data_IF_321726360595
#
_entry.id   IF_321726360595
#
_cell.length_a   1.000
_cell.length_b   1.000
_cell.length_c   1.000
_cell.angle_alpha   90.00
_cell.angle_beta   90.00
_cell.angle_gamma   90.00
#
_symmetry.space_group_name_H-M   'P 1'
#
loop_
_entity.id
_entity.type
_entity.pdbx_description
1 polymer ?
#
# COMPACT_ATOMS: atom_id res chain seq x y z
N UNK A 1 -20.31 85.93 13.59
CA UNK A 1 -19.52 87.70 14.39
C UNK A 1 -20.14 87.48 16.18
N UNK A 2 -19.17 87.53 16.60
CA UNK A 2 -18.89 87.86 17.80
C UNK A 2 -18.55 86.53 18.87
N UNK A 3 -17.53 85.90 19.30
CA UNK A 3 -16.49 85.94 20.08
C UNK A 3 -16.88 85.64 21.59
N UNK A 4 -16.05 84.86 22.42
CA UNK A 4 -15.38 84.59 23.15
C UNK A 4 -15.57 84.25 24.52
N UNK A 5 -14.42 84.06 25.34
CA UNK A 5 -13.11 83.11 25.84
C UNK A 5 -12.72 82.21 27.01
N UNK A 6 -12.12 82.22 27.35
CA UNK A 6 -10.30 82.00 27.18
C UNK A 6 -10.29 80.84 28.34
N UNK A 7 -8.75 80.77 28.50
CA UNK A 7 -7.68 80.48 29.42
C UNK A 7 -7.60 78.66 29.61
N UNK A 8 -6.63 78.59 29.05
CA UNK A 8 -5.21 78.72 29.72
C UNK A 8 -4.44 78.26 30.63
N UNK A 9 -3.78 77.01 30.37
CA UNK A 9 -2.50 76.62 31.59
C UNK A 9 -1.42 75.83 31.18
N UNK A 10 -0.26 75.96 30.46
CA UNK A 10 0.67 75.43 30.69
C UNK A 10 1.07 73.88 31.08
N UNK A 11 2.00 73.17 29.81
CA UNK A 11 3.51 73.41 30.11
C UNK A 11 4.38 71.77 30.55
N UNK A 12 4.67 70.83 29.91
CA UNK A 12 5.73 70.51 29.90
C UNK A 12 6.28 69.06 30.96
N UNK A 13 6.57 68.14 30.52
CA UNK A 13 7.51 66.67 30.97
C UNK A 13 7.07 66.28 31.88
N UNK A 14 7.60 64.61 31.54
CA UNK A 14 7.67 63.76 33.00
C UNK A 14 7.87 62.57 31.90
N UNK A 15 8.77 61.63 31.62
CA UNK A 15 8.84 60.42 31.05
C UNK A 15 9.39 59.93 32.40
N UNK A 16 8.37 58.58 33.26
CA UNK A 16 9.56 57.50 33.11
C UNK A 16 8.24 56.95 34.44
N UNK A 17 8.09 56.14 34.12
CA UNK A 17 8.16 54.25 33.93
C UNK A 17 7.21 53.38 35.20
N UNK A 18 6.98 52.34 35.67
CA UNK A 18 6.69 51.36 36.20
C UNK A 18 4.99 50.92 36.45
N UNK A 19 3.94 50.37 36.01
CA UNK A 19 4.46 49.07 36.58
C UNK A 19 4.14 48.16 35.57
N UNK A 20 4.83 47.26 35.52
CA UNK A 20 4.96 46.03 34.18
C UNK A 20 3.17 44.78 35.10
N UNK A 21 2.64 44.71 34.32
CA UNK A 21 2.05 43.36 34.70
C UNK A 21 2.68 42.55 33.05
N UNK A 22 3.70 41.95 32.57
CA UNK A 22 3.69 41.31 32.09
C UNK A 22 3.14 39.81 32.13
N UNK A 23 2.11 39.16 31.63
CA UNK A 23 1.59 37.86 32.03
C UNK A 23 2.62 37.25 30.81
N UNK A 24 3.62 36.48 31.94
CA UNK A 24 4.58 35.39 31.44
C UNK A 24 4.05 34.27 31.11
N UNK A 25 3.86 34.08 29.91
CA UNK A 25 3.74 32.88 29.24
C UNK A 25 4.36 31.73 28.88
N UNK A 26 5.40 31.98 30.22
CA UNK A 26 6.40 30.21 30.39
C UNK A 26 5.52 29.92 31.20
N UNK A 27 5.77 28.82 31.37
CA UNK A 27 4.80 27.90 32.42
C UNK A 27 4.83 26.43 30.88
N UNK A 28 5.51 25.50 30.64
CA UNK A 28 5.43 24.80 29.95
C UNK A 28 4.58 24.01 31.00
N UNK A 29 3.09 23.44 30.64
CA UNK A 29 3.02 21.32 31.16
C UNK A 29 2.46 20.92 29.49
N UNK A 30 2.90 19.89 29.68
CA UNK A 30 3.33 18.88 28.89
C UNK A 30 2.65 17.57 28.62
N UNK A 31 1.67 18.16 27.26
CA UNK A 31 0.88 16.86 27.28
C UNK A 31 0.49 17.21 25.26
N UNK A 32 1.85 17.46 24.47
CA UNK A 32 1.87 17.22 22.94
C UNK A 32 3.44 16.73 23.04
N UNK A 33 3.52 15.52 23.37
CA UNK A 33 3.97 14.44 23.25
C UNK A 33 4.10 13.10 22.74
N UNK A 34 3.82 12.53 21.63
CA UNK A 34 3.65 11.25 21.19
C UNK A 34 2.56 10.57 20.33
N UNK A 35 2.64 11.35 19.01
CA UNK A 35 1.65 10.20 18.53
C UNK A 35 2.79 10.11 17.20
N UNK A 36 3.23 8.47 17.48
CA UNK A 36 4.38 7.97 16.81
C UNK A 36 3.98 8.18 15.00
N UNK A 37 4.00 9.11 14.49
CA UNK A 37 3.38 8.54 13.18
C UNK A 37 4.91 9.16 12.18
N UNK A 38 6.07 9.73 13.16
CA UNK A 38 7.29 10.15 12.20
C UNK A 38 8.18 8.76 12.32
N UNK A 39 7.84 7.34 12.59
CA UNK A 39 8.90 6.57 12.79
C UNK A 39 9.01 5.40 12.09
N UNK A 40 8.28 4.83 10.86
CA UNK A 40 8.27 3.61 10.50
C UNK A 40 9.07 3.77 9.19
N UNK A 41 8.44 4.47 8.36
CA UNK A 41 8.65 4.68 6.93
C UNK A 41 9.47 5.31 6.21
N UNK A 42 10.13 6.40 7.28
CA UNK A 42 11.17 6.56 6.83
C UNK A 42 12.77 6.21 6.31
N UNK A 43 12.75 4.68 7.23
CA UNK A 43 13.79 4.49 7.38
C UNK A 43 14.13 2.91 6.42
N UNK A 44 13.08 2.72 5.20
CA UNK A 44 12.87 1.61 4.49
C UNK A 44 13.26 2.57 3.20
N UNK A 45 13.31 3.74 2.95
CA UNK A 45 13.63 5.05 1.92
C UNK A 45 15.30 4.91 1.81
N UNK A 46 16.17 4.53 2.59
CA UNK A 46 17.06 5.01 2.16
C UNK A 46 18.05 4.58 0.86
N UNK A 47 17.35 4.04 -0.03
CA UNK A 47 17.93 4.14 -1.40
C UNK A 47 16.97 4.27 -2.92
N UNK A 48 15.86 4.71 -2.60
CA UNK A 48 15.38 5.29 -4.07
C UNK A 48 15.44 6.53 -4.59
N UNK A 49 16.65 7.03 -5.36
CA UNK A 49 16.69 8.08 -6.09
C UNK A 49 17.32 7.70 -7.26
N UNK A 50 16.91 6.30 -7.88
CA UNK A 50 17.68 5.63 -8.84
C UNK A 50 16.70 5.77 -10.00
N UNK A 51 17.25 6.43 -11.38
CA UNK A 51 16.24 6.04 -12.69
C UNK A 51 15.93 4.19 -12.84
N UNK A 52 14.33 4.51 -12.82
CA UNK A 52 13.76 3.05 -12.98
C UNK A 52 14.29 2.10 -14.38
N UNK A 53 15.19 1.34 -14.52
CA UNK A 53 15.61 0.68 -15.66
C UNK A 53 14.90 -0.26 -15.93
N UNK A 54 14.00 -0.08 -17.19
CA UNK A 54 13.26 -1.72 -17.38
C UNK A 54 13.65 -2.71 -17.15
N UNK A 55 12.96 -3.69 -16.37
CA UNK A 55 13.35 -5.09 -16.15
C UNK A 55 14.32 -6.03 -17.49
N UNK A 56 15.53 -5.96 -16.82
CA UNK A 56 16.28 -6.34 -17.86
C UNK A 56 16.41 -8.50 -18.06
N UNK A 57 15.32 -8.68 -17.11
CA UNK A 57 15.14 -9.89 -17.32
C UNK A 57 14.60 -10.66 -18.58
N UNK A 58 15.61 -11.19 -19.15
CA UNK A 58 14.68 -12.52 -20.11
C UNK A 58 14.18 -13.70 -19.45
N UNK A 59 12.86 -13.90 -19.84
CA UNK A 59 11.85 -14.75 -19.57
C UNK A 59 12.14 -16.46 -20.62
N UNK A 60 12.81 -17.20 -19.69
CA UNK A 60 13.58 -18.00 -20.23
C UNK A 60 12.81 -19.63 -18.88
N UNK A 61 12.62 -21.26 -19.55
CA UNK A 61 12.37 -21.43 -19.08
C UNK A 61 13.67 -22.10 -17.53
N UNK A 62 15.07 -21.27 -17.65
CA UNK A 62 15.52 -21.08 -16.85
C UNK A 62 15.61 -20.24 -15.45
N UNK A 63 15.25 -19.09 -16.08
CA UNK A 63 14.82 -18.19 -14.77
C UNK A 63 13.38 -18.30 -14.32
N UNK A 64 12.16 -19.20 -15.16
CA UNK A 64 11.23 -20.07 -14.32
C UNK A 64 11.63 -20.97 -13.16
N UNK A 65 12.31 -21.55 -13.51
CA UNK A 65 13.14 -22.87 -12.36
C UNK A 65 13.56 -22.10 -11.28
N UNK A 66 14.59 -20.93 -11.48
CA UNK A 66 15.27 -20.33 -10.42
C UNK A 66 14.68 -19.74 -9.90
N UNK A 67 13.11 -18.88 -10.62
CA UNK A 67 11.99 -18.56 -9.48
C UNK A 67 11.43 -19.58 -8.41
N UNK A 68 11.03 -20.83 -9.38
CA UNK A 68 10.51 -22.25 -8.35
C UNK A 68 11.53 -22.28 -7.41
N UNK A 69 12.97 -22.89 -7.33
CA UNK A 69 13.86 -22.93 -6.52
C UNK A 69 14.21 -22.03 -4.96
N UNK A 70 14.11 -20.57 -5.76
CA UNK A 70 14.20 -19.77 -4.88
C UNK A 70 12.64 -19.37 -3.75
N UNK A 71 11.49 -20.01 -4.10
CA UNK A 71 10.32 -20.44 -3.24
C UNK A 71 10.57 -21.11 -2.94
N UNK A 72 10.72 -22.79 -3.19
CA UNK A 72 11.01 -24.25 -2.30
C UNK A 72 11.96 -23.49 -1.09
N UNK A 73 13.23 -22.76 -1.46
CA UNK A 73 14.04 -22.48 -0.29
C UNK A 73 13.43 -21.51 0.71
N UNK A 74 12.47 -20.59 0.26
CA UNK A 74 11.59 -19.60 1.14
C UNK A 74 10.92 -20.68 2.04
N UNK A 75 10.53 -21.43 1.35
CA UNK A 75 8.82 -21.84 2.18
C UNK A 75 9.53 -23.31 2.99
N UNK A 76 11.06 -24.03 2.75
CA UNK A 76 11.82 -24.65 4.02
C UNK A 76 12.12 -23.90 4.94
N UNK A 77 12.49 -22.50 5.07
CA UNK A 77 12.71 -21.87 6.04
C UNK A 77 11.63 -21.38 7.06
N UNK A 78 10.74 -21.00 5.87
CA UNK A 78 9.80 -20.71 7.03
C UNK A 78 8.70 -22.01 7.77
N UNK A 79 8.69 -23.38 7.43
CA UNK A 79 9.03 -24.78 8.24
C UNK A 79 9.53 -24.92 9.26
N UNK A 80 10.36 -24.08 9.51
CA UNK A 80 10.82 -24.28 10.41
C UNK A 80 10.30 -24.16 11.86
N UNK A 81 10.20 -25.48 12.54
CA UNK A 81 9.21 -25.38 13.61
C UNK A 81 9.29 -24.05 14.81
N UNK A 82 9.92 -23.65 14.77
CA UNK A 82 10.81 -22.39 15.96
C UNK A 82 10.15 -21.36 15.09
N UNK A 83 9.50 -21.59 14.17
CA UNK A 83 8.83 -19.95 13.56
C UNK A 83 7.35 -19.80 13.77
N UNK A 84 6.74 -20.97 14.45
CA UNK A 84 4.92 -20.89 15.03
C UNK A 84 4.42 -19.78 14.05
N UNK A 85 4.36 -19.53 12.56
CA UNK A 85 3.85 -19.20 11.82
C UNK A 85 2.09 -19.55 11.79
N UNK A 86 1.35 -18.86 12.29
CA UNK A 86 0.16 -19.11 12.33
C UNK A 86 -0.87 -19.31 11.14
N UNK A 87 -1.75 -20.16 11.22
CA UNK A 87 -2.41 -20.37 9.82
C UNK A 87 -3.55 -19.45 9.48
N UNK A 88 -2.98 -17.88 8.99
CA UNK A 88 -4.72 -16.85 9.20
C UNK A 88 -3.36 -16.02 7.93
N UNK A 89 -4.19 -15.19 7.20
CA UNK A 89 -3.81 -14.44 5.97
C UNK A 89 -3.18 -13.41 6.30
N UNK A 90 -2.15 -13.17 5.63
CA UNK A 90 -1.57 -13.81 4.68
C UNK A 90 -0.50 -14.92 5.11
N UNK A 91 -0.53 -16.16 4.90
CA UNK A 91 -0.13 -17.24 4.83
C UNK A 91 0.66 -17.99 3.71
N UNK A 92 2.07 -17.34 4.09
CA UNK A 92 3.00 -17.81 3.37
C UNK A 92 3.21 -19.18 2.52
N UNK A 93 3.04 -20.12 3.55
CA UNK A 93 3.01 -21.80 3.04
C UNK A 93 2.03 -22.16 2.37
N UNK A 94 0.96 -21.16 2.10
CA UNK A 94 0.07 -21.60 1.00
C UNK A 94 0.78 -21.06 -0.02
N UNK A 95 0.43 -19.21 0.04
CA UNK A 95 0.60 -18.42 -1.13
C UNK A 95 1.62 -19.18 -1.86
N UNK A 96 3.14 -19.28 -1.05
CA UNK A 96 4.20 -19.75 -2.31
C UNK A 96 3.94 -20.85 -3.07
N UNK A 97 3.34 -22.18 -2.33
CA UNK A 97 3.10 -23.21 -3.19
C UNK A 97 2.09 -22.94 -4.54
N UNK A 98 0.96 -22.45 -4.26
CA UNK A 98 0.02 -21.77 -5.32
C UNK A 98 0.29 -20.77 -6.70
N UNK A 99 1.44 -20.09 -6.12
CA UNK A 99 1.99 -19.21 -6.59
C UNK A 99 2.40 -20.12 -8.05
N UNK A 100 3.59 -20.94 -7.34
CA UNK A 100 4.48 -22.37 -8.00
C UNK A 100 3.11 -22.79 -8.83
N UNK A 101 2.26 -23.56 -8.85
CA UNK A 101 1.60 -24.04 -9.14
C UNK A 101 0.70 -23.39 -10.04
N UNK A 102 0.42 -22.16 -10.28
CA UNK A 102 -0.13 -20.94 -11.63
C UNK A 102 0.70 -20.73 -12.18
N UNK A 103 2.60 -20.57 -12.04
CA UNK A 103 3.50 -20.26 -12.86
C UNK A 103 3.58 -21.74 -13.75
N UNK A 104 3.78 -22.69 -13.23
CA UNK A 104 3.70 -24.16 -14.28
C UNK A 104 2.54 -24.35 -15.09
N UNK A 105 1.58 -23.57 -14.26
CA UNK A 105 0.86 -23.28 -15.44
C UNK A 105 0.59 -22.84 -16.42
N UNK A 106 0.76 -21.47 -16.57
CA UNK A 106 1.42 -20.77 -17.62
C UNK A 106 2.86 -21.09 -18.05
N UNK A 107 3.82 -21.62 -17.41
CA UNK A 107 4.62 -22.24 -18.23
C UNK A 107 4.44 -23.26 -19.20
N UNK A 108 3.33 -24.14 -18.82
CA UNK A 108 2.33 -25.17 -19.77
C UNK A 108 2.02 -24.88 -21.00
N UNK A 109 1.03 -23.46 -20.74
CA UNK A 109 0.55 -22.97 -21.44
C UNK A 109 1.54 -22.40 -22.78
N UNK A 110 2.52 -22.05 -22.59
CA UNK A 110 3.44 -21.22 -23.19
C UNK A 110 4.83 -22.18 -23.28
N UNK A 111 4.57 -23.32 -23.26
CA UNK A 111 5.88 -24.15 -23.30
C UNK A 111 7.04 -24.39 -25.07
N UNK A 112 6.17 -23.95 -25.79
CA UNK A 112 6.11 -23.93 -27.31
C UNK A 112 6.39 -22.28 -27.61
N UNK A 113 6.15 -21.70 -27.07
CA UNK A 113 5.63 -20.40 -27.67
C UNK A 113 6.39 -19.47 -26.19
N UNK A 114 7.54 -19.57 -25.71
CA UNK A 114 8.00 -18.89 -24.85
C UNK A 114 8.66 -17.51 -25.38
N UNK A 115 9.15 -17.45 -26.30
CA UNK A 115 9.21 -15.78 -27.02
C UNK A 115 7.88 -15.20 -26.56
N UNK A 116 6.77 -15.68 -27.04
CA UNK A 116 5.25 -14.83 -26.73
C UNK A 116 4.96 -14.45 -25.25
N UNK A 117 5.98 -15.60 -24.33
CA UNK A 117 5.71 -15.43 -23.05
C UNK A 117 6.58 -14.23 -22.67
N UNK A 118 7.69 -14.51 -22.85
CA UNK A 118 8.86 -12.95 -23.09
C UNK A 118 8.54 -11.89 -23.32
N UNK A 119 7.79 -11.63 -23.93
CA UNK A 119 7.46 -10.49 -25.11
C UNK A 119 6.08 -9.85 -24.00
N UNK A 120 5.11 -10.58 -23.47
CA UNK A 120 4.43 -9.94 -22.62
C UNK A 120 5.36 -9.22 -21.34
N UNK A 121 5.22 -7.87 -21.12
CA UNK A 121 6.10 -7.19 -20.14
C UNK A 121 5.17 -6.89 -19.05
N UNK A 122 3.99 -7.26 -18.80
CA UNK A 122 3.95 -7.91 -16.84
C UNK A 122 4.58 -8.54 -16.84
N UNK A 123 4.51 -9.59 -17.65
CA UNK A 123 5.05 -11.27 -16.94
C UNK A 123 6.72 -10.73 -16.51
N UNK A 124 7.40 -10.25 -17.61
CA UNK A 124 8.73 -10.43 -16.97
C UNK A 124 9.03 -9.12 -15.91
N UNK A 125 8.48 -8.32 -16.10
CA UNK A 125 8.17 -7.81 -14.74
C UNK A 125 7.69 -8.15 -13.61
N UNK A 126 6.69 -8.92 -13.39
CA UNK A 126 6.37 -9.83 -12.19
C UNK A 126 7.18 -11.03 -11.72
N UNK A 127 8.16 -11.65 -12.73
CA UNK A 127 8.55 -12.94 -12.73
C UNK A 127 10.15 -12.30 -11.78
N UNK A 128 10.96 -10.88 -12.63
CA UNK A 128 11.64 -10.08 -11.73
C UNK A 128 12.08 -9.89 -10.02
N UNK A 129 10.44 -9.56 -10.37
CA UNK A 129 10.03 -9.12 -9.35
C UNK A 129 9.91 -10.57 -8.02
N UNK A 130 9.36 -11.02 -8.29
CA UNK A 130 9.27 -12.39 -8.10
C UNK A 130 11.03 -12.81 -7.08
N UNK A 131 11.90 -12.99 -8.10
CA UNK A 131 12.69 -13.39 -8.20
C UNK A 131 13.64 -12.69 -6.75
N UNK A 132 13.21 -11.24 -6.92
CA UNK A 132 13.71 -9.97 -6.07
C UNK A 132 13.31 -10.64 -4.37
N UNK A 133 11.98 -10.58 -4.67
CA UNK A 133 11.32 -10.84 -3.14
C UNK A 133 11.72 -11.50 -2.31
N UNK A 134 11.68 -13.03 -2.80
CA UNK A 134 12.55 -14.30 -2.23
C UNK A 134 13.72 -14.08 -2.27
N UNK A 135 14.95 -13.47 -2.61
CA UNK A 135 16.17 -13.24 -2.57
C UNK A 135 16.00 -12.36 -1.21
N UNK A 136 14.97 -11.19 -1.18
CA UNK A 136 15.12 -10.43 0.19
C UNK A 136 14.46 -11.37 1.08
N UNK A 137 13.42 -12.09 0.82
CA UNK A 137 13.18 -12.96 2.28
C UNK A 137 14.53 -13.87 2.51
N UNK A 138 14.68 -14.74 1.91
CA UNK A 138 16.26 -15.34 1.93
C UNK A 138 17.49 -14.45 2.71
N UNK A 139 17.97 -13.33 2.13
CA UNK A 139 18.25 -12.41 2.85
C UNK A 139 17.85 -12.16 4.81
N UNK A 140 16.47 -11.70 4.33
CA UNK A 140 16.18 -11.51 5.51
C UNK A 140 16.40 -12.60 6.68
N UNK A 141 16.64 -14.11 6.61
CA UNK A 141 16.50 -15.56 7.33
C UNK A 141 17.64 -15.14 7.40
N UNK A 142 18.86 -15.09 6.75
CA UNK A 142 20.65 -14.77 7.08
C UNK A 142 20.91 -14.27 7.74
N UNK A 143 20.68 -12.52 7.77
CA UNK A 143 20.85 -11.32 8.77
C UNK A 143 20.15 -11.31 9.92
N UNK A 144 18.87 -12.00 10.24
CA UNK A 144 18.07 -12.17 11.17
C UNK A 144 18.92 -13.43 12.45
N UNK A 145 19.26 -14.23 12.20
CA UNK A 145 19.54 -15.18 12.33
C UNK A 145 18.62 -15.65 13.61
N UNK A 146 18.70 -15.81 14.94
CA UNK A 146 17.67 -16.30 15.77
C UNK A 146 16.56 -15.22 16.26
N UNK A 147 16.52 -13.86 15.95
CA UNK A 147 16.00 -12.81 16.16
C UNK A 147 14.81 -12.98 14.83
N UNK A 148 14.56 -13.80 14.22
CA UNK A 148 13.31 -13.90 13.16
C UNK A 148 12.27 -14.85 13.86
N UNK A 149 12.80 -15.74 15.17
CA UNK A 149 11.87 -16.73 16.03
C UNK A 149 11.09 -15.84 16.87
N UNK A 150 12.05 -14.54 17.42
CA UNK A 150 10.83 -13.68 17.98
C UNK A 150 9.39 -12.92 17.49
N UNK A 151 8.29 -13.50 17.93
CA UNK A 151 7.08 -12.84 17.55
C UNK A 151 7.17 -11.29 16.79
N UNK A 152 7.68 -10.38 18.24
CA UNK A 152 7.31 -9.03 17.92
C UNK A 152 8.34 -8.75 17.53
N UNK A 153 9.85 -9.10 16.90
CA UNK A 153 11.23 -8.63 15.91
C UNK A 153 10.48 -7.77 15.08
N UNK A 154 11.48 -6.63 14.59
CA UNK A 154 11.25 -5.99 13.72
C UNK A 154 11.85 -7.07 12.10
N UNK A 155 12.43 -8.17 12.18
CA UNK A 155 12.70 -9.39 10.98
C UNK A 155 11.07 -10.32 10.74
N UNK A 156 10.17 -10.55 12.33
CA UNK A 156 9.41 -11.15 12.17
C UNK A 156 7.85 -9.86 11.42
N UNK A 157 8.20 -9.18 11.91
CA UNK A 157 7.34 -7.66 10.90
C UNK A 157 7.45 -7.39 9.41
N UNK A 158 8.66 -7.71 9.81
CA UNK A 158 9.34 -7.58 7.87
C UNK A 158 9.05 -9.24 7.36
N UNK A 159 9.29 -10.37 7.82
CA UNK A 159 8.31 -11.01 7.02
C UNK A 159 7.46 -11.48 6.55
N UNK A 160 6.14 -10.53 7.93
CA UNK A 160 4.93 -10.80 7.30
C UNK A 160 4.69 -9.77 6.29
N UNK A 161 5.15 -8.38 6.02
CA UNK A 161 5.19 -7.70 5.17
C UNK A 161 5.59 -8.74 3.88
N UNK A 162 6.25 -9.25 3.55
CA UNK A 162 6.81 -9.98 2.49
C UNK A 162 5.75 -11.07 2.20
N UNK A 163 5.37 -11.45 2.91
CA UNK A 163 3.67 -12.13 3.08
C UNK A 163 2.72 -11.91 2.27
N UNK A 164 2.89 -10.66 2.74
CA UNK A 164 1.08 -10.02 2.54
C UNK A 164 1.75 -9.71 0.82
N UNK A 165 2.86 -8.78 0.33
CA UNK A 165 3.49 -8.94 -0.84
C UNK A 165 3.18 -9.98 -1.76
N UNK A 166 3.72 -10.85 -1.23
CA UNK A 166 3.50 -12.38 -2.28
C UNK A 166 1.79 -12.48 -2.32
N UNK A 167 1.14 -12.68 -1.08
CA UNK A 167 -0.50 -12.32 -1.48
C UNK A 167 -0.84 -11.90 -2.56
N UNK A 168 -0.13 -10.16 -2.54
CA UNK A 168 -0.66 -9.39 -3.68
C UNK A 168 -0.17 -9.59 -4.57
N UNK A 169 0.74 -10.05 -5.52
CA UNK A 169 1.70 -10.58 -6.30
C UNK A 169 0.96 -12.01 -7.06
N UNK A 170 0.17 -12.30 -6.00
CA UNK A 170 -0.54 -13.98 -6.62
C UNK A 170 -1.81 -13.47 -6.67
N UNK A 171 -2.58 -12.74 -6.38
CA UNK A 171 -3.91 -12.02 -6.68
C UNK A 171 -3.95 -11.23 -8.12
N UNK A 172 -2.48 -10.78 -8.31
CA UNK A 172 -2.46 -10.11 -9.42
C UNK A 172 -1.78 -10.86 -10.50
N UNK A 173 -1.43 -12.33 -10.04
CA UNK A 173 -0.83 -12.85 -11.42
C UNK A 173 -2.34 -13.47 -11.83
N UNK A 174 -3.30 -14.31 -10.91
CA UNK A 174 -4.13 -15.00 -11.05
C UNK A 174 -5.39 -13.96 -11.93
N UNK A 175 -5.24 -12.66 -11.87
CA UNK A 175 -6.31 -11.80 -12.68
C UNK A 175 -5.90 -11.73 -13.60
N UNK A 176 -4.74 -11.57 -14.05
CA UNK A 176 -4.02 -10.97 -15.37
C UNK A 176 -3.80 -12.40 -16.46
N UNK A 177 -3.60 -13.70 -15.67
CA UNK A 177 -3.64 -14.70 -16.19
C UNK A 177 -4.39 -16.35 -15.97
N UNK A 178 -6.06 -15.93 -16.45
CA UNK A 178 -6.96 -16.55 -15.95
C UNK A 178 -6.37 -17.90 -16.35
N UNK A 179 -6.80 -18.72 -15.83
CA UNK A 179 -6.42 -20.31 -15.89
C UNK A 179 -5.07 -20.38 -16.86
N UNK A 180 -3.85 -19.74 -16.45
CA UNK A 180 -2.97 -19.63 -17.21
C UNK A 180 -2.52 -18.78 -18.86
N UNK A 181 -3.65 -18.06 -18.93
CA UNK A 181 -3.06 -17.52 -20.67
C UNK A 181 -3.49 -15.84 -20.01
N UNK A 182 -2.90 -15.05 -20.68
CA UNK A 182 -2.64 -13.85 -20.30
C UNK A 182 -3.72 -13.29 -21.23
N UNK A 183 -4.63 -12.27 -19.66
CA UNK A 183 -6.03 -11.95 -20.53
C UNK A 183 -5.54 -10.43 -19.90
N UNK A 184 -4.48 -9.74 -19.81
CA UNK A 184 -4.13 -8.19 -19.37
C UNK A 184 -4.90 -7.12 -20.13
N UNK A 185 -4.82 -7.75 -21.49
CA UNK A 185 -5.72 -6.55 -22.54
C UNK A 185 -7.18 -6.48 -22.15
N UNK A 186 -7.42 -7.47 -21.98
CA UNK A 186 -9.41 -7.92 -21.26
C UNK A 186 -9.82 -7.57 -19.80
N UNK A 187 -8.35 -7.63 -19.12
CA UNK A 187 -8.70 -7.19 -17.49
C UNK A 187 -10.17 -5.57 -17.60
N UNK A 188 -10.58 -6.32 -16.63
CA UNK A 188 -12.16 -4.66 -16.28
C UNK A 188 -11.71 -4.31 -15.49
N UNK A 189 -11.30 -2.83 -15.25
CA UNK A 189 -11.43 -2.11 -14.23
C UNK A 189 -13.00 -1.95 -13.56
N UNK A 190 -13.30 -1.92 -12.58
CA UNK A 190 -14.28 -2.43 -12.35
C UNK A 190 -15.49 -0.95 -12.16
N UNK A 191 -14.69 0.16 -11.73
CA UNK A 191 -15.58 1.39 -11.84
C UNK A 191 -15.14 2.66 -12.81
N UNK A 192 -16.57 2.42 -13.71
CA UNK A 192 -16.35 2.84 -15.54
C UNK A 192 -15.41 4.31 -15.10
N UNK A 193 -15.79 5.10 -14.37
CA UNK A 193 -14.60 6.41 -14.34
C UNK A 193 -13.09 6.19 -14.95
N UNK A 194 -12.70 5.02 -13.96
CA UNK A 194 -11.34 4.41 -13.78
C UNK A 194 -11.08 3.93 -15.24
N UNK A 195 -11.81 3.15 -15.25
CA UNK A 195 -11.82 2.70 -16.17
C UNK A 195 -11.37 3.26 -17.69
N UNK A 196 -12.42 4.28 -17.87
CA UNK A 196 -12.30 5.25 -19.07
C UNK A 196 -10.68 5.97 -18.60
N UNK A 197 -10.82 6.56 -17.79
CA UNK A 197 -8.85 7.52 -17.53
C UNK A 197 -8.00 6.22 -18.03
N UNK A 198 -7.84 4.91 -17.19
CA UNK A 198 -7.16 4.31 -17.60
C UNK A 198 -6.53 3.70 -19.47
N UNK A 199 -7.95 3.67 -19.99
CA UNK A 199 -7.96 3.45 -21.66
C UNK A 199 -7.53 4.51 -22.15
N UNK A 200 -7.88 5.85 -21.91
CA UNK A 200 -7.25 7.11 -22.49
C UNK A 200 -5.47 7.56 -21.57
N UNK A 201 -5.74 7.27 -20.78
CA UNK A 201 -3.91 7.79 -20.09
C UNK A 201 -3.08 6.60 -20.80
N UNK A 202 -3.55 5.15 -20.80
CA UNK A 202 -2.32 4.27 -21.15
C UNK A 202 -3.04 3.22 -22.10
N UNK A 203 -2.98 3.46 -23.26
CA UNK A 203 -3.85 2.69 -24.26
C UNK A 203 -2.86 1.37 -24.62
N UNK A 204 -3.43 0.16 -24.35
CA UNK A 204 -2.82 -1.22 -24.26
C UNK A 204 -2.08 -1.77 -23.41
N UNK A 205 -2.08 -1.11 -22.24
CA UNK A 205 -0.95 -1.37 -21.11
C UNK A 205 -1.58 -1.92 -20.19
N UNK A 206 -1.05 -2.71 -19.48
CA UNK A 206 -1.98 -4.10 -18.59
C UNK A 206 -0.59 -3.10 -17.30
N UNK A 207 0.33 -2.65 -17.33
CA UNK A 207 1.66 -2.48 -16.33
C UNK A 207 1.98 -1.00 -16.86
N UNK A 208 2.09 -0.12 -16.28
CA UNK A 208 3.46 1.53 -16.16
C UNK A 208 3.70 1.93 -14.91
N UNK A 209 5.43 2.42 -15.33
CA UNK A 209 6.10 2.55 -14.06
C UNK A 209 5.78 4.05 -13.48
N UNK A 210 6.06 3.53 -12.33
CA UNK A 210 5.50 4.80 -11.53
C UNK A 210 5.20 6.31 -11.66
N UNK A 211 6.29 6.50 -12.01
CA UNK A 211 6.76 7.98 -12.89
C UNK A 211 5.57 8.44 -13.77
N UNK A 212 5.57 7.52 -14.80
CA UNK A 212 4.51 7.42 -15.61
C UNK A 212 3.01 7.93 -15.02
N UNK A 213 2.71 6.43 -14.52
CA UNK A 213 1.01 6.38 -13.91
C UNK A 213 0.93 7.92 -12.55
N UNK A 214 2.15 8.80 -11.96
CA UNK A 214 1.74 9.65 -11.00
C UNK A 214 1.77 10.37 -11.96
N UNK A 215 2.62 11.07 -12.79
CA UNK A 215 2.59 12.36 -14.09
C UNK A 215 0.97 12.59 -14.46
N UNK A 216 0.33 11.35 -15.26
CA UNK A 216 -0.96 11.25 -16.01
C UNK A 216 -2.04 11.18 -15.08
N UNK A 217 -2.14 10.68 -13.67
CA UNK A 217 -3.09 10.96 -12.62
C UNK A 217 -2.62 12.51 -11.88
N UNK A 218 -1.83 12.74 -11.79
CA UNK A 218 -1.59 14.36 -11.53
C UNK A 218 -2.82 15.94 -12.01
N UNK A 219 -2.81 15.28 -14.04
CA UNK A 219 -3.84 16.14 -14.89
C UNK A 219 -5.38 15.70 -14.22
N UNK A 220 -5.57 14.85 -13.50
CA UNK A 220 -6.69 14.87 -12.93
C UNK A 220 -7.35 14.68 -11.42
N UNK A 221 -6.14 14.63 -10.77
CA UNK A 221 -5.81 14.38 -9.83
C UNK A 221 -4.79 14.81 -8.80
N UNK A 222 -4.99 16.17 -8.60
CA UNK A 222 -3.51 16.86 -8.66
C UNK A 222 -2.56 16.61 -7.12
N UNK A 223 -1.48 15.86 -7.38
CA UNK A 223 -0.58 15.48 -5.96
C UNK A 223 0.36 16.74 -5.96
N UNK A 224 0.07 17.44 -4.93
CA UNK A 224 1.12 18.71 -4.05
C UNK A 224 2.40 18.53 -3.55
N UNK A 225 2.55 17.58 -3.26
CA UNK A 225 3.84 17.25 -2.31
C UNK A 225 4.68 16.07 -2.54
N UNK A 226 6.37 15.62 -2.55
CA UNK A 226 6.76 14.39 -2.83
C UNK A 226 6.41 13.60 -1.66
N UNK A 227 6.20 13.99 -0.53
CA UNK A 227 5.66 13.40 0.31
C UNK A 227 4.63 12.57 0.33
N UNK A 228 3.45 13.16 -0.07
CA UNK A 228 1.56 12.80 -0.70
C UNK A 228 2.46 11.71 -1.60
N UNK A 229 3.27 12.23 -2.85
CA UNK A 229 3.81 11.06 -3.64
C UNK A 229 4.45 10.04 -3.27
N UNK A 230 4.97 10.11 -2.62
CA UNK A 230 5.43 8.94 -2.03
C UNK A 230 4.47 8.04 -0.87
N UNK A 231 3.42 8.40 -0.63
CA UNK A 231 2.56 7.63 1.00
C UNK A 231 1.63 7.35 -0.42
N UNK A 232 1.38 8.06 -1.45
CA UNK A 232 0.19 7.53 -2.31
C UNK A 232 0.61 6.35 -3.28
N UNK A 233 1.78 6.14 -3.62
CA UNK A 233 3.28 5.29 -4.30
C UNK A 233 2.70 3.97 -3.11
N UNK A 234 2.93 4.11 -2.11
CA UNK A 234 3.25 2.90 -0.59
C UNK A 234 1.83 2.76 -0.98
N UNK A 235 0.58 3.26 -1.47
CA UNK A 235 -0.62 2.59 -1.28
C UNK A 235 -0.95 1.84 -2.36
N UNK A 236 -0.90 2.28 -3.59
CA UNK A 236 -0.97 1.55 -4.96
C UNK A 236 -0.32 0.75 -5.18
N UNK A 237 1.15 0.76 -4.72
CA UNK A 237 2.26 -0.12 -5.50
C UNK A 237 2.34 -1.60 -4.44
N UNK A 238 1.01 -2.22 -4.21
CA UNK A 238 1.06 -3.60 -3.43
C UNK A 238 1.74 -4.42 -3.46
N UNK A 239 2.73 -4.68 -4.88
CA UNK A 239 3.73 -5.69 -4.94
C UNK A 239 4.91 -4.78 -4.84
N UNK A 240 4.57 -3.99 -4.46
CA UNK A 240 6.08 -2.84 -4.23
C UNK A 240 7.42 -3.01 -5.32
N UNK A 241 7.00 -3.00 -6.33
CA UNK A 241 8.02 -2.93 -8.06
C UNK A 241 8.37 -1.63 -8.60
N UNK A 242 7.54 -0.58 -7.95
CA UNK A 242 7.87 0.70 -8.91
C UNK A 242 7.02 1.13 -9.86
N UNK A 243 6.44 -0.33 -10.20
CA UNK A 243 5.27 -0.57 -11.36
C UNK A 243 4.15 -0.18 -10.92
N UNK A 244 2.58 0.40 -11.43
CA UNK A 244 1.45 0.15 -11.31
C UNK A 244 0.61 -0.41 -12.64
N UNK A 245 -0.25 -1.89 -11.88
CA UNK A 245 -0.64 -2.50 -12.54
C UNK A 245 -2.17 -1.90 -12.91
N UNK A 246 -2.98 -2.20 -14.03
CA UNK A 246 -4.18 -2.18 -13.66
C UNK A 246 -5.66 -2.91 -12.97
N UNK A 247 -5.04 -4.30 -12.55
CA UNK A 247 -4.79 -4.43 -10.95
C UNK A 247 -4.68 -4.00 -9.98
N UNK A 248 -3.47 -3.27 -9.56
CA UNK A 248 -3.26 -2.84 -8.24
C UNK A 248 -4.32 -1.59 -8.66
N UNK A 249 -4.46 -0.81 -9.53
CA UNK A 249 -5.07 0.18 -9.79
C UNK A 249 -6.47 0.07 -9.73
N UNK A 250 -7.29 -0.99 -10.23
CA UNK A 250 -8.72 -1.36 -10.08
C UNK A 250 -8.71 -1.50 -8.53
N UNK A 251 -7.84 -2.24 -7.80
CA UNK A 251 -7.83 -2.30 -6.26
C UNK A 251 -7.97 -0.93 -5.63
N UNK A 252 -7.06 -0.03 -6.10
CA UNK A 252 -7.00 1.23 -5.58
C UNK A 252 -8.41 2.21 -5.54
N UNK A 253 -9.02 1.82 -6.91
CA UNK A 253 -9.98 2.87 -7.13
C UNK A 253 -11.66 2.05 -6.62
N UNK A 254 -11.49 1.21 -6.08
CA UNK A 254 -12.29 0.82 -5.20
C UNK A 254 -12.29 1.17 -3.91
N UNK A 255 -11.16 1.02 -3.24
CA UNK A 255 -11.45 0.97 -1.95
C UNK A 255 -11.41 2.53 -1.62
N UNK A 256 -10.67 3.94 -2.75
CA UNK A 256 -11.29 5.10 -2.22
C UNK A 256 -11.83 5.72 -3.09
N UNK A 257 -12.74 4.89 -4.08
CA UNK A 257 -14.04 6.00 -4.30
C UNK A 257 -14.96 6.61 -3.37
N UNK A 258 -15.83 7.54 -4.20
CA UNK A 258 -16.08 8.06 -5.75
C UNK A 258 -14.24 8.47 -6.71
N UNK A 259 -14.36 8.17 -8.01
CA UNK A 259 -13.39 8.70 -8.85
C UNK A 259 -13.24 10.48 -8.55
N UNK A 260 -14.00 10.89 -8.63
CA UNK A 260 -13.76 12.68 -8.45
C UNK A 260 -13.38 13.01 -7.41
N UNK A 261 -13.48 11.95 -5.93
CA UNK A 261 -12.51 12.70 -4.87
C UNK A 261 -11.71 11.69 -4.45
N UNK A 262 -11.29 10.86 -5.11
CA UNK A 262 -10.11 9.76 -5.23
C UNK A 262 -8.78 9.92 -4.23
N UNK A 263 -8.15 11.04 -4.30
CA UNK A 263 -7.00 11.18 -3.89
C UNK A 263 -7.64 12.21 -2.22
N UNK A 264 -8.82 13.30 -2.55
CA UNK A 264 -9.05 13.70 -0.75
C UNK A 264 -9.87 12.21 -0.13
N UNK A 265 -10.61 11.07 -0.48
CA UNK A 265 -10.84 10.01 -0.03
C UNK A 265 -9.83 9.67 0.55
N UNK A 266 -8.63 9.06 -0.25
CA UNK A 266 -7.51 8.12 0.33
C UNK A 266 -6.75 9.04 1.31
N UNK A 267 -6.47 10.58 0.89
CA UNK A 267 -6.34 11.08 1.97
C UNK A 267 -6.62 11.31 3.44
N UNK A 268 -8.29 11.11 3.33
CA UNK A 268 -9.03 11.33 4.88
C UNK A 268 -9.26 9.81 5.16
N UNK A 269 -8.97 8.61 4.62
CA UNK A 269 -9.04 7.33 5.12
C UNK A 269 -7.65 6.51 5.24
N UNK A 270 -6.47 7.02 4.62
CA UNK A 270 -5.48 6.44 4.67
C UNK A 270 -4.18 7.45 5.23
N UNK A 271 -4.53 8.47 4.92
CA UNK A 271 -3.50 9.37 6.13
C UNK A 271 -3.70 10.00 7.23
N UNK A 272 -5.26 10.45 7.26
CA UNK A 272 -5.88 11.61 8.27
C UNK A 272 -6.20 10.62 8.99
N UNK A 273 -6.83 9.16 8.82
CA UNK A 273 -7.23 8.80 9.76
C UNK A 273 -6.38 8.18 10.79
N UNK A 274 -6.57 8.10 12.64
CA UNK A 274 -5.86 7.46 12.92
C UNK A 274 -6.15 6.22 13.69
N UNK A 275 -7.47 5.92 12.74
CA UNK A 275 -7.20 4.31 12.72
C UNK A 275 -6.89 3.54 11.56
N UNK A 276 -6.45 4.31 10.18
CA UNK A 276 -5.79 3.31 9.01
C UNK A 276 -4.48 3.49 9.50
N UNK A 277 -4.08 1.71 9.18
CA UNK A 277 -2.85 1.26 9.74
C UNK A 277 -2.53 0.93 8.20
N UNK A 278 -1.75 0.93 7.21
CA UNK A 278 -1.06 0.13 6.02
C UNK A 278 -0.96 -0.92 6.78
N UNK A 279 -1.18 -2.02 5.82
CA UNK A 279 -0.14 -3.08 5.87
C UNK A 279 -0.44 -3.92 6.93
N UNK A 280 -1.51 -3.83 7.69
CA UNK A 280 -1.67 -4.67 8.57
C UNK A 280 -2.60 -6.23 8.03
N UNK A 281 -1.70 -7.45 9.05
CA UNK A 281 -2.56 -8.90 8.60
C UNK A 281 -3.99 -8.86 9.74
N UNK A 282 -4.93 -9.57 9.34
CA UNK A 282 -6.33 -9.74 10.31
C UNK A 282 -5.77 -10.42 11.64
N UNK A 283 -4.54 -11.13 11.60
CA UNK A 283 -3.92 -11.38 13.14
C UNK A 283 -4.05 -10.07 14.12
N UNK A 284 -2.72 -9.44 13.57
CA UNK A 284 -2.18 -7.79 13.59
C UNK A 284 -3.89 -6.78 14.25
N UNK A 285 -4.44 -7.31 13.23
CA UNK A 285 -6.05 -6.38 13.87
C UNK A 285 -6.79 -6.48 14.93
N UNK A 286 -7.01 -7.80 14.89
CA UNK A 286 -7.56 -8.52 16.07
C UNK A 286 -6.73 -8.48 17.30
N UNK A 287 -5.09 -8.49 17.46
CA UNK A 287 -4.51 -8.53 19.09
C UNK A 287 -4.53 -6.69 18.91
N UNK A 288 -4.77 -5.79 18.01
CA UNK A 288 -4.71 -4.70 18.14
C UNK A 288 -6.09 -4.20 19.02
N UNK A 289 -7.15 -4.56 18.83
CA UNK A 289 -8.29 -4.63 19.09
C UNK A 289 -8.65 -5.76 20.66
N UNK A 290 -8.01 -6.34 20.76
CA UNK A 290 -8.15 -7.32 22.20
C UNK A 290 -7.83 -6.29 23.13
N UNK A 291 -6.87 -5.25 23.11
CA UNK A 291 -6.64 -4.21 24.47
C UNK A 291 -7.78 -3.31 24.32
N UNK A 292 -8.89 -3.21 23.34
CA UNK A 292 -9.81 -2.51 23.74
C UNK A 292 -11.25 -3.29 23.48
N UNK A 293 -11.65 -4.60 24.10
CA UNK A 293 -12.56 -5.36 24.10
C UNK A 293 -13.25 -4.99 25.82
N UNK A 294 -12.26 -4.67 26.45
CA UNK A 294 -13.07 -4.59 28.17
C UNK A 294 -13.76 -2.80 28.30
N UNK A 295 -13.76 -2.12 26.75
CA UNK A 295 -13.80 -0.55 26.80
C UNK A 295 -14.82 -0.85 25.98
N UNK A 296 -16.44 -0.92 25.75
CA UNK A 296 -17.34 -0.64 24.79
C UNK A 296 -17.13 1.19 25.01
N UNK A 297 -16.83 1.27 23.53
CA UNK A 297 -17.34 2.94 22.77
C UNK A 297 -16.73 4.03 23.56
N UNK A 298 -15.26 3.46 23.46
CA UNK A 298 -14.41 5.40 23.69
C UNK A 298 -13.48 5.14 22.07
N UNK A 299 -14.58 6.01 21.03
CA UNK A 299 -13.54 6.32 19.98
C UNK A 299 -12.59 6.90 19.89
N UNK A 300 -11.31 7.09 19.24
CA UNK A 300 -10.26 7.11 19.18
C UNK A 300 -10.50 9.13 18.35
N UNK A 301 -10.45 9.71 19.57
CA UNK A 301 -10.88 11.11 18.97
C UNK A 301 -11.83 11.34 18.18
N UNK A 302 -13.18 12.12 19.35
CA UNK A 302 -13.75 13.38 18.84
C UNK A 302 -15.18 13.17 18.23
N UNK A 303 -15.03 11.65 17.33
CA UNK A 303 -16.05 12.00 15.86
C UNK A 303 -16.57 10.25 16.55
N UNK A 304 -17.81 9.95 16.26
CA UNK A 304 -18.35 8.70 16.53
C UNK A 304 -18.12 7.62 15.45
N UNK A 305 -17.36 6.70 15.41
CA UNK A 305 -16.77 5.78 14.46
C UNK A 305 -16.90 4.29 15.29
N UNK A 306 -17.10 3.56 14.93
CA UNK A 306 -17.25 2.23 15.50
C UNK A 306 -16.07 1.58 15.20
N UNK A 307 -15.48 0.63 16.20
CA UNK A 307 -14.37 -0.13 15.86
C UNK A 307 -14.36 -0.93 14.44
N UNK A 308 -15.41 -1.13 14.43
CA UNK A 308 -15.84 -2.01 12.70
C UNK A 308 -14.72 -1.98 11.71
N UNK A 309 -14.81 -0.34 11.33
CA UNK A 309 -14.24 -0.27 10.21
C UNK A 309 -12.84 -0.74 9.54
N UNK A 310 -12.14 -0.69 10.75
CA UNK A 310 -9.92 -0.63 9.86
C UNK A 310 -10.56 -1.94 10.33
N UNK A 311 -10.71 -3.07 10.49
CA UNK A 311 -11.14 -4.95 10.00
C UNK A 311 -11.90 -4.52 9.04
N UNK A 312 -12.96 -3.84 8.66
CA UNK A 312 -13.92 -3.94 7.37
C UNK A 312 -13.01 -3.20 6.06
N UNK A 313 -11.93 -2.54 5.99
CA UNK A 313 -11.11 -2.70 5.71
C UNK A 313 -10.06 -3.38 4.64
N UNK A 314 -9.67 -3.77 5.89
CA UNK A 314 -8.59 -4.46 5.84
C UNK A 314 -9.30 -6.32 5.14
N UNK A 315 -10.45 -6.32 5.60
CA UNK A 315 -11.57 -7.27 5.12
C UNK A 315 -12.27 -7.17 3.69
N UNK A 316 -12.24 -5.32 3.17
CA UNK A 316 -12.42 -4.95 2.21
C UNK A 316 -11.10 -5.72 1.33
N UNK A 317 -10.12 -5.56 1.29
CA UNK A 317 -8.74 -5.31 0.09
C UNK A 317 -9.01 -6.85 0.32
N UNK A 318 -9.20 -7.99 1.33
CA UNK A 318 -9.03 -9.25 1.31
C UNK A 318 -9.90 -10.16 0.23
N UNK A 319 -11.52 -9.05 0.54
CA UNK A 319 -12.56 -9.61 -0.29
C UNK A 319 -12.51 -9.24 -1.61
N UNK A 320 -12.27 -7.79 -2.15
CA UNK A 320 -11.92 -7.20 -3.35
C UNK A 320 -10.87 -8.21 -3.92
N UNK A 321 -9.78 -8.74 -3.20
CA UNK A 321 -8.66 -9.61 -3.76
C UNK A 321 -9.30 -10.93 -4.15
N UNK A 322 -10.31 -11.10 -3.15
CA UNK A 322 -10.63 -12.68 -3.04
C UNK A 322 -12.26 -12.62 -4.41
N UNK A 323 -12.84 -11.59 -4.29
CA UNK A 323 -14.09 -11.35 -5.13
C UNK A 323 -13.65 -10.85 -6.57
N UNK A 324 -11.94 -11.02 -7.09
CA UNK A 324 -11.92 -10.78 -8.26
C UNK A 324 -11.61 -11.92 -9.08
N UNK A 325 -11.83 -12.93 -8.45
CA UNK A 325 -11.52 -14.72 -8.70
C UNK A 325 -12.96 -15.20 -9.09
N UNK A 326 -14.02 -14.09 -8.40
CA UNK A 326 -15.57 -14.94 -8.87
C UNK A 326 -16.08 -13.73 -9.92
N UNK A 327 -16.02 -12.72 -10.14
CA UNK A 327 -16.28 -11.52 -11.19
C UNK A 327 -15.72 -12.25 -12.60
N UNK A 328 -14.93 -13.00 -12.74
CA UNK A 328 -14.62 -13.65 -14.28
C UNK A 328 -15.55 -14.77 -14.62
N UNK A 329 -15.91 -15.99 -13.60
CA UNK A 329 -16.96 -16.90 -13.41
C UNK A 329 -18.15 -16.35 -13.52
N UNK A 330 -18.65 -15.05 -13.19
CA UNK A 330 -20.18 -14.74 -13.03
C UNK A 330 -20.78 -13.76 -14.21
N UNK A 331 -19.86 -13.59 -15.37
CA UNK A 331 -20.84 -12.69 -16.22
C UNK A 331 -20.79 -13.73 -17.45
N UNK A 332 -20.98 -15.03 -17.56
CA UNK A 332 -21.28 -15.91 -18.77
C UNK A 332 -22.99 -16.40 -18.05
N UNK A 333 -23.32 -15.65 -17.68
CA UNK A 333 -25.14 -16.70 -17.29
C UNK A 333 -25.65 -15.25 -17.21
N UNK A 334 -25.76 -14.25 -17.56
CA UNK A 334 -26.29 -13.01 -18.26
C UNK A 334 -26.78 -12.79 -19.07
N UNK A 335 -26.85 -13.20 -20.25
CA UNK A 335 -26.87 -13.47 -21.31
C UNK A 335 -27.62 -14.21 -22.34
N UNK A 336 -28.80 -14.50 -21.44
CA UNK A 336 -30.36 -15.48 -22.44
C UNK A 336 -31.05 -15.35 -21.16
N UNK A 337 -31.80 -13.98 -21.57
CA UNK A 337 -33.08 -14.05 -22.27
C UNK A 337 -33.77 -12.81 -22.66
#
# INVERSE_FOLDING_TARGET
MATGGGGGSNLSAGTNQASNLSINLSGGNPLRKNLPAKGFFSRMQGAIAGAVAPSKLVVDKKSIEKSWKLMDKVVKLCQQPKMNLKNSPPFILDILPDTYQHLKQISLKYEDKMSTLNDIEYFRIFLDNLITKCKKCLKLFKDSKEKIFEEHSEYRRSLTMLSLMFSHMLAELKALFPSGVFAGDTFRITKSDAADWWKKSFPDKTVVPWKLFRQCLHEDHPITTQLEALALKSTIDLTCNDYISSFEFDVFTRLFQPWCNLLRNWNLLAVAHPGYVAFLTYDEVKARLQNFITKPGRSVAGVGWNSGHTAEFVNCIINILRNTHTLNTNTRNHATL
#
